data_IF_042523733973
#
_entry.id   IF_042523733973
#
_cell.length_a   1.000
_cell.length_b   1.000
_cell.length_c   1.000
_cell.angle_alpha   90.00
_cell.angle_beta   90.00
_cell.angle_gamma   90.00
#
_symmetry.space_group_name_H-M   'P 1'
#
loop_
_entity.id
_entity.type
_entity.pdbx_description
1 polymer ?
#
# COMPACT_ATOMS: atom_id res chain seq x y z
N UNK A 1 -24.57 -6.51 6.52
CA UNK A 1 -23.62 -5.62 5.17
C UNK A 1 -23.47 -4.17 5.18
N UNK A 2 -22.08 -3.35 5.60
CA UNK A 2 -21.75 -2.07 5.47
C UNK A 2 -22.02 -1.52 3.69
N UNK A 3 -22.78 -1.22 3.86
CA UNK A 3 -22.69 -0.58 2.20
C UNK A 3 -21.66 0.58 2.08
N UNK A 4 -20.95 -0.16 0.88
CA UNK A 4 -20.06 0.79 -0.04
C UNK A 4 -20.65 1.88 -1.03
N UNK A 5 -20.38 2.88 -0.90
CA UNK A 5 -20.97 4.05 -1.84
C UNK A 5 -19.39 3.91 -2.11
N UNK A 6 -18.40 3.50 -3.26
CA UNK A 6 -17.26 4.05 -3.13
C UNK A 6 -16.69 5.45 -3.93
N UNK A 7 -17.30 5.77 -4.74
CA UNK A 7 -17.79 7.50 -5.59
C UNK A 7 -18.70 8.38 -4.90
N UNK A 8 -17.87 9.16 -4.66
CA UNK A 8 -18.98 10.73 -4.56
C UNK A 8 -19.42 11.16 -5.96
N UNK A 9 -20.42 12.01 -5.63
CA UNK A 9 -20.94 13.20 -6.62
C UNK A 9 -19.88 13.10 -7.84
N UNK A 10 -18.68 13.31 -7.50
CA UNK A 10 -17.59 13.74 -8.37
C UNK A 10 -16.80 12.66 -9.29
N UNK A 11 -17.05 11.61 -8.31
CA UNK A 11 -16.88 10.55 -9.32
C UNK A 11 -15.30 10.02 -8.12
N UNK A 12 -14.96 10.97 -7.00
CA UNK A 12 -14.04 10.42 -6.07
C UNK A 12 -14.07 9.48 -5.39
N UNK A 13 -13.07 8.20 -5.22
CA UNK A 13 -12.97 7.79 -4.06
C UNK A 13 -12.02 8.03 -2.87
N UNK A 14 -13.60 7.39 -1.74
CA UNK A 14 -12.82 8.21 -0.24
C UNK A 14 -12.45 6.94 0.35
N UNK A 15 -11.02 6.91 0.86
CA UNK A 15 -10.57 5.56 1.74
C UNK A 15 -10.39 5.91 3.06
N UNK A 16 -11.16 5.33 3.59
CA UNK A 16 -10.73 5.29 5.51
C UNK A 16 -9.39 4.36 5.64
N UNK A 17 -8.14 4.57 6.18
CA UNK A 17 -7.15 3.44 6.32
C UNK A 17 -7.81 2.47 7.58
N UNK A 18 -7.63 1.45 7.28
CA UNK A 18 -7.69 0.42 8.19
C UNK A 18 -6.84 0.37 9.90
N UNK A 19 -5.68 0.80 9.22
CA UNK A 19 -4.37 0.62 9.95
C UNK A 19 -3.27 1.82 9.59
N UNK A 20 -2.07 1.02 9.89
CA UNK A 20 -0.68 1.72 9.41
C UNK A 20 0.30 0.82 9.61
N UNK A 21 1.23 0.62 8.52
CA UNK A 21 2.75 -0.19 8.71
C UNK A 21 3.66 0.35 9.87
N UNK A 22 3.78 -0.45 10.76
CA UNK A 22 5.23 -0.49 11.75
C UNK A 22 6.78 -1.23 10.64
N UNK A 23 7.13 -0.31 10.35
CA UNK A 23 8.36 -0.69 9.76
C UNK A 23 9.63 -0.56 10.07
N UNK A 24 11.10 -1.04 10.29
CA UNK A 24 12.35 -0.31 9.99
C UNK A 24 12.34 0.35 9.61
N UNK A 25 12.14 0.18 8.27
CA UNK A 25 12.45 0.81 7.17
C UNK A 25 11.98 2.62 7.67
N UNK A 26 12.48 3.85 7.28
CA UNK A 26 12.64 4.87 7.50
C UNK A 26 12.34 6.15 6.47
N UNK A 27 12.95 5.36 5.16
CA UNK A 27 13.38 5.99 4.15
C UNK A 27 13.36 5.13 2.76
N UNK A 28 12.50 5.44 2.16
CA UNK A 28 12.68 4.77 0.91
C UNK A 28 13.67 4.00 0.05
N UNK A 29 13.82 2.84 -0.26
CA UNK A 29 15.18 2.05 -0.76
C UNK A 29 15.24 1.39 -1.72
N UNK A 30 15.98 0.66 -2.49
CA UNK A 30 15.74 0.07 -3.91
C UNK A 30 16.25 -1.22 -3.38
N UNK A 31 15.52 -2.28 -3.17
CA UNK A 31 16.20 -3.96 -2.85
C UNK A 31 16.25 -3.69 -1.05
N UNK A 32 16.89 -5.11 -0.56
CA UNK A 32 17.58 -5.42 0.61
C UNK A 32 15.81 -5.47 1.63
N UNK A 33 15.33 -6.02 0.92
CA UNK A 33 13.54 -5.77 1.57
C UNK A 33 12.95 -7.19 1.99
N UNK A 34 14.10 -8.27 1.61
CA UNK A 34 13.46 -9.62 1.83
C UNK A 34 13.53 -10.13 3.08
N UNK A 35 14.48 -10.20 4.22
CA UNK A 35 14.68 -9.88 5.81
C UNK A 35 14.00 -9.09 6.56
N UNK A 36 13.26 -8.51 6.03
CA UNK A 36 12.60 -7.21 6.88
C UNK A 36 11.05 -7.54 7.51
N UNK A 37 11.19 -7.38 8.63
CA UNK A 37 9.45 -7.96 9.59
C UNK A 37 9.06 -6.40 9.43
N UNK A 38 7.57 -6.15 9.10
CA UNK A 38 6.85 -5.50 9.11
C UNK A 38 5.43 -5.36 9.98
N UNK A 39 5.06 -5.30 10.56
CA UNK A 39 3.80 -5.19 11.91
C UNK A 39 2.57 -4.06 10.58
N UNK A 40 1.62 -4.81 10.44
CA UNK A 40 0.28 -4.52 9.83
C UNK A 40 -0.64 -4.11 11.63
N UNK A 41 -0.31 -2.70 12.37
CA UNK A 41 -1.15 -2.37 13.16
C UNK A 41 -2.53 -1.77 12.71
N UNK A 42 -3.87 -2.85 12.88
CA UNK A 42 -4.82 -2.10 12.42
C UNK A 42 -5.94 -1.65 13.86
N UNK A 43 -6.71 -0.75 13.41
CA UNK A 43 -7.92 0.00 14.18
C UNK A 43 -8.92 -1.22 14.95
N UNK A 44 -9.14 -1.02 16.18
CA UNK A 44 -9.64 -2.18 16.89
C UNK A 44 -11.02 -2.44 16.30
N UNK A 45 -11.91 -1.89 15.85
CA UNK A 45 -13.16 -2.11 14.72
C UNK A 45 -13.00 -3.15 14.28
N UNK A 46 -12.05 -3.36 13.87
CA UNK A 46 -12.05 -4.79 12.15
C UNK A 46 -11.54 -5.70 13.05
N UNK A 47 -11.10 -6.05 13.82
CA UNK A 47 -10.91 -7.46 14.64
C UNK A 47 -11.44 -8.02 14.38
N UNK A 48 -12.73 -8.63 14.37
CA UNK A 48 -13.67 -9.41 13.73
C UNK A 48 -13.44 -9.59 11.98
N UNK A 49 -12.99 -9.34 11.41
CA UNK A 49 -12.70 -9.23 9.98
C UNK A 49 -11.92 -10.44 10.08
N UNK A 50 -10.76 -10.34 10.75
CA UNK A 50 -9.51 -10.95 11.06
C UNK A 50 -10.14 -12.74 10.95
N UNK A 51 -10.92 -12.94 11.29
CA UNK A 51 -11.27 -14.56 12.12
C UNK A 51 -11.12 -15.31 10.56
N UNK A 52 -10.05 -16.72 10.84
CA UNK A 52 -9.79 -17.30 9.94
C UNK A 52 -8.17 -16.81 9.67
N UNK A 53 -8.10 -15.43 9.20
CA UNK A 53 -6.77 -15.05 8.59
C UNK A 53 -5.30 -15.99 9.03
N UNK A 54 -5.40 -17.10 10.05
CA UNK A 54 -3.99 -17.05 10.62
C UNK A 54 -3.99 -19.02 9.56
N UNK A 55 -5.12 -19.42 8.97
CA UNK A 55 -4.86 -20.36 8.27
C UNK A 55 -4.37 -19.83 6.87
N UNK A 56 -4.20 -18.93 6.16
CA UNK A 56 -3.33 -18.07 5.59
C UNK A 56 -2.07 -18.15 5.68
N UNK A 57 -1.14 -18.60 4.80
CA UNK A 57 0.26 -18.35 4.53
C UNK A 57 1.31 -17.23 4.08
N UNK A 58 0.33 -16.50 3.33
CA UNK A 58 -0.01 -15.25 2.86
C UNK A 58 -1.06 -14.33 2.12
N UNK A 59 -0.90 -12.93 1.95
CA UNK A 59 -2.10 -12.53 2.29
C UNK A 59 -1.94 -11.11 1.28
N UNK A 60 -2.41 -10.32 0.67
CA UNK A 60 -2.04 -9.05 -0.04
C UNK A 60 -2.92 -8.08 0.95
N UNK A 61 -1.42 -7.34 0.97
CA UNK A 61 -2.04 -5.64 1.95
C UNK A 61 -1.78 -4.70 0.70
N UNK A 62 -3.10 -4.25 0.27
CA UNK A 62 -2.94 -2.94 -0.10
C UNK A 62 -2.90 -1.44 0.89
N UNK A 63 -2.41 -0.89 0.45
CA UNK A 63 -1.35 0.03 1.40
C UNK A 63 -1.55 1.59 0.55
N UNK A 64 -1.01 2.79 1.26
CA UNK A 64 -1.21 4.15 0.59
C UNK A 64 0.11 4.63 0.57
N UNK A 65 1.11 5.01 -0.12
CA UNK A 65 2.11 5.76 -0.06
C UNK A 65 1.75 6.99 0.11
N UNK A 66 1.54 7.22 1.85
CA UNK A 66 1.41 8.62 2.20
C UNK A 66 2.17 9.84 2.44
N UNK A 67 3.39 9.12 1.84
CA UNK A 67 4.45 10.51 1.36
C UNK A 67 4.95 11.06 0.24
N UNK A 68 4.31 10.11 -0.52
CA UNK A 68 4.02 10.93 -2.03
C UNK A 68 2.65 11.58 -2.46
N UNK A 69 3.01 12.74 -2.82
CA UNK A 69 2.66 14.52 -3.23
C UNK A 69 1.66 14.21 -4.28
N UNK A 70 2.89 13.48 -5.47
CA UNK A 70 2.28 13.98 -6.87
C UNK A 70 3.03 12.67 -7.80
N UNK A 71 2.67 12.79 -8.61
CA UNK A 71 3.03 11.70 -9.56
C UNK A 71 3.52 11.87 -10.63
N UNK A 72 4.71 11.27 -11.33
CA UNK A 72 4.90 11.44 -12.59
C UNK A 72 4.88 10.74 -13.56
N UNK A 73 4.97 11.45 -14.85
CA UNK A 73 4.27 10.35 -16.35
C UNK A 73 5.45 8.85 -16.39
N UNK A 74 6.81 9.62 -15.92
CA UNK A 74 7.58 8.58 -16.60
C UNK A 74 8.53 8.35 -15.57
N UNK A 75 9.15 7.42 -15.08
CA UNK A 75 9.91 7.27 -14.12
C UNK A 75 11.46 6.08 -14.34
N UNK A 76 12.46 5.75 -13.84
CA UNK A 76 13.21 5.21 -13.97
C UNK A 76 13.84 4.20 -12.75
N UNK A 77 12.83 3.04 -12.84
CA UNK A 77 12.41 2.44 -11.35
C UNK A 77 13.24 1.77 -10.58
N UNK A 78 14.44 1.55 -11.09
CA UNK A 78 15.81 1.11 -10.28
C UNK A 78 17.03 1.94 -10.23
N UNK A 79 16.62 3.16 -10.80
CA UNK A 79 17.55 4.35 -10.74
C UNK A 79 17.88 5.20 -12.12
N UNK A 80 18.59 5.59 -12.54
CA UNK A 80 19.00 5.95 -13.66
C UNK A 80 19.77 5.50 -14.42
N UNK A 81 20.38 4.29 -14.46
CA UNK A 81 21.18 3.48 -15.17
C UNK A 81 19.79 2.27 -15.86
N UNK A 82 18.55 2.21 -15.28
CA UNK A 82 17.50 1.72 -16.23
C UNK A 82 16.83 2.31 -17.61
N UNK A 83 15.68 2.20 -18.40
CA UNK A 83 15.12 2.55 -19.00
C UNK A 83 14.38 3.55 -18.43
N UNK A 84 13.74 5.11 -19.01
CA UNK A 84 12.99 5.98 -18.51
C UNK A 84 11.34 4.87 -18.95
N UNK A 85 10.51 4.77 -18.41
CA UNK A 85 9.10 4.00 -18.47
C UNK A 85 8.27 4.85 -17.94
N UNK A 86 7.44 4.58 -19.18
CA UNK A 86 5.90 5.23 -18.21
C UNK A 86 4.97 5.08 -16.81
N UNK A 87 4.74 5.64 -16.18
CA UNK A 87 4.96 5.03 -14.89
C UNK A 87 3.75 4.02 -14.54
N UNK A 88 2.80 3.82 -14.93
CA UNK A 88 1.53 2.65 -15.00
C UNK A 88 2.19 1.52 -15.94
N UNK A 89 3.23 1.52 -16.32
CA UNK A 89 4.10 0.25 -16.66
C UNK A 89 5.26 -0.49 -15.77
N UNK A 90 5.53 0.63 -14.41
CA UNK A 90 6.18 0.20 -13.48
C UNK A 90 5.42 -0.15 -11.72
N UNK A 91 6.58 -0.55 -10.98
CA UNK A 91 6.11 -0.81 -9.70
C UNK A 91 6.50 0.27 -8.78
#
# INVERSE_FOLDING_TARGET
MHPIFPMDSEGNIKIKPLGYAKSPIKKPQVGGLTEIETEIVLNDDSAPCLDGIEEFSHILVLFWLDQIRSYREKCHPQGADVPLLGMLATR
#
